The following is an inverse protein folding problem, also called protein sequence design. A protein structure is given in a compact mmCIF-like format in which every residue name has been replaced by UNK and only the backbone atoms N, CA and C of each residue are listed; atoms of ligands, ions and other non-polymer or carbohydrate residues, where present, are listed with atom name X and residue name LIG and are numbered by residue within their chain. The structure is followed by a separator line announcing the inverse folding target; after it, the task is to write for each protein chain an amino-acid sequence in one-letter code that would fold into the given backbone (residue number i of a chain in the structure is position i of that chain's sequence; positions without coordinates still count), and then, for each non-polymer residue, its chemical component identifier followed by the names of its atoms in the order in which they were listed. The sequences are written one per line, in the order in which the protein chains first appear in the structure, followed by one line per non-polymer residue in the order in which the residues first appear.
data_IF_212915289491
#
_entry.id   IF_212915289491
#
_cell.length_a   1.000
_cell.length_b   1.000
_cell.length_c   1.000
_cell.angle_alpha   90.00
_cell.angle_beta   90.00
_cell.angle_gamma   90.00
#
_symmetry.space_group_name_H-M   'P 1'
#
loop_
_entity.id
_entity.type
_entity.pdbx_description
1 polymer ?
#
# COMPACT_ATOMS: atom_id res chain seq x y z
N UNK A 1 -15.30 -18.74 4.31
CA UNK A 1 -14.05 -19.53 3.99
C UNK A 1 -12.95 -19.29 2.83
N UNK A 2 -12.12 -18.99 3.56
CA UNK A 2 -10.77 -18.82 2.62
C UNK A 2 -10.65 -19.77 1.30
N UNK A 3 -10.60 -19.04 -0.31
CA UNK A 3 -10.32 -20.13 -0.98
C UNK A 3 -9.40 -20.96 -0.95
N UNK A 4 -8.15 -20.43 0.04
CA UNK A 4 -6.54 -20.82 0.14
C UNK A 4 -6.56 -21.50 1.85
N UNK A 5 -5.75 -22.22 1.66
CA UNK A 5 -5.26 -22.65 3.07
C UNK A 5 -4.24 -21.81 3.52
N UNK A 6 -4.97 -21.40 4.97
CA UNK A 6 -4.42 -20.07 5.72
C UNK A 6 -2.62 -20.82 6.87
N UNK A 7 -2.28 -22.47 6.18
CA UNK A 7 -0.89 -22.44 6.45
C UNK A 7 -0.35 -23.11 5.10
N UNK A 8 0.84 -23.32 4.84
CA UNK A 8 0.91 -24.08 3.46
C UNK A 8 2.45 -24.88 4.17
N UNK A 9 2.90 -25.97 3.33
CA UNK A 9 4.40 -26.39 3.93
C UNK A 9 4.86 -26.65 2.92
N UNK A 10 6.61 -25.62 2.58
CA UNK A 10 7.20 -25.72 1.37
C UNK A 10 8.42 -26.15 2.49
N UNK A 11 8.55 -27.43 1.80
CA UNK A 11 10.61 -27.79 2.28
C UNK A 11 10.49 -27.47 3.56
N UNK A 12 9.46 -28.18 4.62
CA UNK A 12 9.63 -28.69 6.08
C UNK A 12 9.22 -26.88 6.70
N UNK A 13 9.14 -26.33 6.17
CA UNK A 13 9.03 -24.86 6.11
C UNK A 13 7.10 -23.68 6.42
N UNK A 14 6.75 -23.53 7.34
CA UNK A 14 5.62 -23.26 7.44
C UNK A 14 5.50 -21.73 6.59
N UNK A 15 4.43 -21.39 6.02
CA UNK A 15 4.19 -20.50 5.18
C UNK A 15 2.64 -20.11 5.60
N UNK A 16 2.94 -18.76 5.73
CA UNK A 16 1.12 -18.15 5.99
C UNK A 16 0.79 -17.39 4.93
N UNK A 17 -0.49 -17.56 4.22
CA UNK A 17 -1.46 -17.04 3.38
C UNK A 17 -1.63 -15.80 3.64
N UNK A 18 -0.81 -14.06 2.99
CA UNK A 18 -1.39 -13.18 2.94
C UNK A 18 -2.55 -12.51 1.82
N UNK A 19 -1.79 -12.26 0.55
CA UNK A 19 -2.46 -11.97 -0.33
C UNK A 19 -2.89 -13.05 -1.94
N UNK A 20 -3.97 -12.45 -2.31
CA UNK A 20 -4.69 -13.14 -3.38
C UNK A 20 -3.86 -12.71 -4.51
N UNK A 21 -3.87 -13.68 -5.63
CA UNK A 21 -3.62 -13.26 -6.95
C UNK A 21 -4.17 -12.04 -7.70
N UNK A 22 -4.62 -11.70 -7.22
CA UNK A 22 -5.66 -10.75 -7.95
C UNK A 22 -5.21 -9.45 -6.86
N UNK A 23 -4.90 -9.66 -5.85
CA UNK A 23 -4.22 -8.20 -4.87
C UNK A 23 -2.98 -7.99 -5.53
N UNK A 24 -1.62 -8.96 -5.56
CA UNK A 24 -0.70 -8.94 -6.01
C UNK A 24 -0.71 -8.50 -7.85
N UNK A 25 -1.55 -8.85 -8.63
CA UNK A 25 -1.46 -8.21 -9.76
C UNK A 25 -1.66 -6.65 -9.84
N UNK A 26 -2.69 -6.22 -8.91
CA UNK A 26 -2.59 -4.77 -8.88
C UNK A 26 -1.95 -4.34 -8.41
N UNK A 27 -0.66 -4.60 -7.12
CA UNK A 27 -0.10 -4.09 -6.86
C UNK A 27 1.24 -4.27 -8.09
N UNK A 28 1.67 -4.84 -8.82
CA UNK A 28 2.03 -4.94 -9.52
C UNK A 28 2.07 -4.00 -10.56
N UNK A 29 1.06 -4.26 -11.13
CA UNK A 29 0.43 -2.86 -12.06
C UNK A 29 0.91 -1.37 -11.30
N UNK A 30 0.27 -1.14 -10.01
CA UNK A 30 0.33 -0.08 -9.62
C UNK A 30 1.98 0.39 -9.54
N UNK A 31 3.00 -0.75 -8.81
CA UNK A 31 4.65 -0.20 -8.94
C UNK A 31 4.76 0.16 -9.89
N UNK A 32 4.07 -0.60 -11.35
CA UNK A 32 5.30 -0.56 -12.94
C UNK A 32 4.72 1.19 -13.22
N UNK A 33 3.57 1.28 -13.28
CA UNK A 33 2.32 2.50 -13.83
C UNK A 33 3.19 4.09 -12.90
N UNK A 34 3.48 3.55 -11.37
CA UNK A 34 4.33 4.51 -10.72
C UNK A 34 5.50 4.43 -10.74
N UNK A 35 6.41 3.73 -11.24
CA UNK A 35 7.78 3.68 -11.54
C UNK A 35 8.22 4.35 -12.69
N UNK A 36 6.71 4.17 -14.12
CA UNK A 36 6.60 5.30 -15.04
C UNK A 36 6.24 6.38 -15.08
N UNK A 37 5.62 6.49 -14.29
CA UNK A 37 5.51 8.30 -14.60
C UNK A 37 6.37 8.94 -13.59
N UNK A 38 6.90 8.56 -12.55
CA UNK A 38 8.14 9.17 -11.71
C UNK A 38 9.41 9.12 -13.05
N UNK A 39 10.17 7.94 -13.79
CA UNK A 39 10.99 8.55 -14.67
C UNK A 39 10.69 9.18 -15.61
N UNK A 40 9.22 9.26 -16.01
CA UNK A 40 9.28 10.60 -16.90
C UNK A 40 8.55 11.69 -16.51
N UNK A 41 8.53 11.82 -15.02
CA UNK A 41 7.71 12.93 -15.31
C UNK A 41 8.65 14.10 -14.58
N UNK A 42 9.86 13.37 -13.84
CA UNK A 42 10.86 14.11 -13.08
C UNK A 42 11.67 14.62 -13.72
N UNK A 43 12.73 13.86 -15.01
CA UNK A 43 13.23 15.03 -16.28
C UNK A 43 12.50 15.61 -17.18
N UNK A 44 10.65 15.49 -17.22
CA UNK A 44 10.23 16.74 -18.08
C UNK A 44 10.06 17.74 -16.74
N UNK A 45 9.74 17.65 -15.89
CA UNK A 45 9.77 19.00 -14.93
C UNK A 45 11.08 19.80 -13.92
N UNK A 46 11.96 19.02 -14.66
CA UNK A 46 13.60 19.79 -14.48
C UNK A 46 14.32 19.18 -15.60
N UNK A 47 13.72 19.72 -17.25
CA UNK A 47 14.28 19.60 -18.73
C UNK A 47 15.19 20.80 -18.78
N UNK A 48 15.52 21.72 -17.89
CA UNK A 48 16.66 22.71 -17.78
C UNK A 48 17.97 22.28 -17.12
N UNK A 49 17.88 21.24 -16.19
CA UNK A 49 18.54 20.59 -15.25
C UNK A 49 19.44 19.71 -16.53
N UNK A 50 21.07 19.36 -16.41
CA UNK A 50 22.15 18.79 -17.10
C UNK A 50 21.76 17.33 -17.52
N UNK A 51 21.29 17.00 -15.68
CA UNK A 51 20.86 15.28 -15.33
C UNK A 51 19.74 14.88 -16.25
N UNK A 52 18.79 15.87 -16.03
CA UNK A 52 17.33 15.45 -16.72
C UNK A 52 17.22 15.01 -18.12
N UNK A 53 18.25 15.47 -19.13
CA UNK A 53 17.90 15.54 -20.76
C UNK A 53 18.46 14.64 -20.88
N UNK A 54 19.72 13.69 -20.94
CA UNK A 54 20.13 12.52 -20.93
C UNK A 54 18.69 11.44 -20.60
N UNK A 55 18.11 11.65 -19.37
CA UNK A 55 17.26 10.65 -19.39
C UNK A 55 15.67 10.44 -19.92
N UNK A 56 15.69 11.89 -20.24
CA UNK A 56 14.36 12.43 -20.89
C UNK A 56 14.66 11.67 -22.86
N UNK A 57 15.61 12.02 -22.73
CA UNK A 57 16.34 11.76 -24.26
C UNK A 57 15.90 9.95 -24.74
N UNK A 58 16.62 9.36 -23.55
CA UNK A 58 16.78 7.62 -23.58
C UNK A 58 15.04 7.35 -23.40
N UNK A 59 14.23 8.41 -22.94
CA UNK A 59 12.47 7.56 -23.29
C UNK A 59 12.02 8.09 -24.26
N UNK A 60 12.58 8.54 -25.39
CA UNK A 60 11.94 9.05 -26.53
C UNK A 60 11.89 10.84 -26.13
N UNK A 61 12.38 11.68 -25.72
CA UNK A 61 12.19 13.22 -26.02
C UNK A 61 11.12 13.56 -25.72
N UNK A 62 10.86 14.60 -26.53
CA UNK A 62 10.01 15.70 -26.25
C UNK A 62 8.86 14.82 -27.15
N UNK A 63 8.92 13.36 -27.64
CA UNK A 63 7.50 12.87 -28.33
C UNK A 63 7.16 11.74 -27.45
N UNK A 64 8.28 10.79 -27.06
CA UNK A 64 7.52 9.63 -26.50
C UNK A 64 7.61 10.13 -25.09
N UNK A 65 8.05 10.43 -24.39
CA UNK A 65 7.87 10.52 -22.55
C UNK A 65 6.95 11.04 -22.40
N UNK A 66 6.43 12.28 -22.85
CA UNK A 66 5.04 12.42 -22.32
C UNK A 66 3.38 11.73 -22.58
N UNK A 67 3.72 10.89 -23.95
CA UNK A 67 3.33 9.93 -23.71
C UNK A 67 3.02 8.64 -23.25
N UNK A 68 4.17 8.24 -22.91
CA UNK A 68 3.96 6.98 -21.78
C UNK A 68 3.89 7.82 -20.78
N UNK A 69 4.29 9.03 -20.10
CA UNK A 69 3.47 9.28 -19.16
C UNK A 69 2.27 9.37 -18.61
N UNK A 70 1.71 10.27 -19.76
CA UNK A 70 -0.07 9.89 -20.11
C UNK A 70 -0.57 8.67 -19.87
N UNK A 71 -0.14 7.94 -20.57
CA UNK A 71 -0.41 6.45 -20.52
C UNK A 71 -0.37 5.73 -19.61
N UNK A 72 0.87 5.81 -18.63
CA UNK A 72 0.77 5.06 -17.38
C UNK A 72 -0.10 5.86 -16.46
N UNK A 73 -0.42 7.42 -16.56
CA UNK A 73 -1.12 7.82 -15.64
C UNK A 73 -3.00 7.46 -16.10
N UNK A 74 -3.34 7.01 -17.31
CA UNK A 74 -4.29 6.62 -17.54
C UNK A 74 -4.64 5.33 -16.94
N UNK A 75 -3.49 4.09 -17.08
CA UNK A 75 -3.59 3.17 -16.60
C UNK A 75 -4.01 2.86 -14.62
N UNK A 76 -3.21 4.08 -13.90
CA UNK A 76 -2.96 4.15 -12.80
C UNK A 76 -4.65 4.68 -12.47
N UNK A 77 -5.37 5.85 -12.95
CA UNK A 77 -6.27 6.52 -12.53
C UNK A 77 -7.50 5.17 -13.12
N UNK A 78 -7.04 4.29 -14.00
CA UNK A 78 -8.19 3.07 -14.29
C UNK A 78 -8.50 1.92 -13.30
N UNK A 79 -6.72 1.87 -12.99
CA UNK A 79 -6.35 0.65 -11.32
C UNK A 79 -7.58 1.87 -10.11
N UNK A 80 -6.76 2.24 -9.95
CA UNK A 80 -8.07 3.43 -8.40
C UNK A 80 -9.06 3.70 -8.70
N UNK A 81 -9.81 3.36 -10.10
CA UNK A 81 -11.32 3.52 -10.23
C UNK A 81 -11.78 1.87 -10.13
N UNK A 82 -11.09 0.92 -10.72
CA UNK A 82 -11.03 -0.41 -10.41
C UNK A 82 -11.36 -1.02 -8.96
N UNK A 83 -10.04 -0.13 -8.79
CA UNK A 83 -9.72 -1.22 -6.93
C UNK A 83 -10.68 -0.54 -6.30
N UNK A 84 -11.33 1.00 -6.20
CA UNK A 84 -12.45 1.64 -5.54
C UNK A 84 -13.55 0.75 -5.54
N UNK A 85 -14.02 0.40 -6.60
CA UNK A 85 -15.09 -0.28 -7.01
C UNK A 85 -15.22 -1.76 -6.39
N UNK A 86 -14.07 -2.58 -6.64
CA UNK A 86 -13.98 -3.88 -6.29
C UNK A 86 -14.13 -3.32 -4.74
N UNK A 87 -13.40 -3.12 -3.85
CA UNK A 87 -13.79 -2.64 -2.42
C UNK A 87 -14.86 -2.30 -2.39
N UNK A 88 -15.68 -1.61 -2.65
CA UNK A 88 -16.87 -1.37 -2.50
C UNK A 88 -18.00 -2.73 -2.73
N UNK A 89 -17.66 -3.06 -3.73
CA UNK A 89 -18.68 -4.57 -4.03
C UNK A 89 -18.09 -5.68 -3.27
N UNK A 90 -17.11 -5.49 -2.68
CA UNK A 90 -16.51 -6.55 -1.60
C UNK A 90 -17.64 -6.12 -0.30
N UNK A 91 -17.59 -4.92 0.60
CA UNK A 91 -18.08 -4.39 1.61
C UNK A 91 -19.79 -4.52 1.75
N UNK A 92 -19.96 -4.29 0.36
CA UNK A 92 -21.71 -4.47 -0.17
C UNK A 92 -22.09 -6.13 0.21
N UNK A 93 -21.61 -6.65 -0.34
CA UNK A 93 -21.67 -7.98 -0.11
C UNK A 93 -21.55 -8.72 0.77
N UNK A 94 -20.29 -8.52 1.58
CA UNK A 94 -19.98 -9.40 2.73
C UNK A 94 -20.71 -8.80 3.62
N UNK A 95 -20.49 -6.95 4.15
CA UNK A 95 -21.70 -6.83 5.12
C UNK A 95 -22.22 -6.08 5.50
N UNK A 96 -22.81 -5.51 4.24
CA UNK A 96 -24.18 -4.61 4.47
C UNK A 96 -25.33 -5.40 3.75
N UNK A 97 -25.23 -6.64 2.95
CA UNK A 97 -26.18 -7.79 2.40
C UNK A 97 -26.79 -8.10 3.94
N UNK A 98 -25.74 -9.02 4.43
CA UNK A 98 -25.76 -9.49 5.90
C UNK A 98 -26.24 -8.20 6.94
N UNK A 99 -26.41 -7.45 6.94
CA UNK A 99 -26.66 -6.41 7.93
C UNK A 99 -28.75 -6.18 7.69
N UNK A 100 -28.46 -6.00 5.84
CA UNK A 100 -29.75 -5.86 5.27
C UNK A 100 -30.22 -7.69 5.78
N UNK A 101 -30.15 -8.58 5.84
CA UNK A 101 -30.99 -9.68 5.63
C UNK A 101 -31.15 -10.03 7.30
N UNK A 102 -30.13 -9.28 8.48
CA UNK A 102 -30.12 -10.07 9.59
C UNK A 102 -31.09 -8.13 10.06
N UNK A 103 -31.85 -7.38 8.98
CA UNK A 103 -32.48 -6.34 9.37
C UNK A 103 -31.58 -5.48 10.75
N UNK A 104 -30.70 -5.03 10.64
CA UNK A 104 -29.54 -4.61 12.14
C UNK A 104 -28.47 -3.14 10.67
N UNK A 105 -29.56 -2.80 9.73
CA UNK A 105 -28.50 -1.71 8.65
C UNK A 105 -29.30 -0.56 9.71
N UNK A 106 -28.51 -0.22 10.58
CA UNK A 106 -28.56 1.21 11.20
C UNK A 106 -26.82 2.15 11.14
N UNK A 107 -26.65 2.93 11.04
CA UNK A 107 -26.04 4.06 11.34
C UNK A 107 -24.68 3.30 12.01
N UNK A 108 -25.10 2.52 13.35
CA UNK A 108 -23.90 2.22 14.55
C UNK A 108 -23.50 0.98 14.12
N UNK A 109 -24.00 0.19 12.78
CA UNK A 109 -23.84 -1.20 12.63
C UNK A 109 -23.26 -1.17 11.33
N UNK A 110 -23.40 0.01 10.65
CA UNK A 110 -22.50 0.59 9.00
C UNK A 110 -21.18 0.97 9.39
N UNK A 111 -21.10 1.66 10.69
CA UNK A 111 -19.62 2.08 11.45
C UNK A 111 -18.96 1.32 11.66
N UNK A 112 -19.50 0.23 12.17
CA UNK A 112 -18.53 -0.66 13.09
C UNK A 112 -18.45 -1.39 11.99
N UNK A 113 -19.45 -2.41 11.09
CA UNK A 113 -18.80 -2.93 10.06
C UNK A 113 -17.70 -2.22 8.84
N UNK A 114 -17.59 -1.17 8.92
CA UNK A 114 -16.28 -0.34 8.20
C UNK A 114 -15.46 -0.18 9.21
N UNK A 115 -14.93 -0.16 10.48
CA UNK A 115 -14.43 -0.02 11.20
C UNK A 115 -13.58 -1.69 11.20
N UNK A 116 -13.87 -2.68 11.04
CA UNK A 116 -13.93 -3.81 11.10
C UNK A 116 -13.22 -4.21 9.97
N UNK A 117 -13.10 -3.92 8.97
CA UNK A 117 -12.11 -4.05 7.88
C UNK A 117 -10.92 -3.44 7.99
N UNK A 118 -9.90 -4.96 7.50
CA UNK A 118 -8.48 -4.80 7.63
C UNK A 118 -7.58 -4.03 7.93
N UNK A 119 -8.08 -2.95 6.31
CA UNK A 119 -7.25 -1.92 6.19
C UNK A 119 -8.07 -0.41 6.29
N UNK A 120 -8.99 -1.04 7.66
CA UNK A 120 -9.54 0.59 8.05
C UNK A 120 -8.32 0.69 9.59
N UNK A 121 -8.24 1.72 9.92
CA UNK A 121 -7.48 2.48 11.16
C UNK A 121 -8.61 1.86 11.94
N UNK A 122 -7.80 1.30 12.87
CA UNK A 122 -8.67 1.66 14.46
C UNK A 122 -8.30 1.13 15.47
N UNK A 123 -9.17 1.01 16.91
CA UNK A 123 -8.44 1.69 17.59
C UNK A 123 -7.14 0.89 17.79
N UNK A 124 -6.86 -0.66 17.97
CA UNK A 124 -5.36 -1.10 17.85
C UNK A 124 -4.77 -0.84 17.54
N UNK A 125 -4.36 0.07 16.08
CA UNK A 125 -3.62 0.67 15.62
C UNK A 125 -3.10 1.97 16.62
N UNK A 126 -4.09 2.55 16.84
CA UNK A 126 -3.37 3.54 17.43
C UNK A 126 -2.51 3.14 18.54
N UNK A 127 -3.06 1.78 19.70
CA UNK A 127 -2.22 1.45 20.64
C UNK A 127 -1.39 0.86 20.50
N UNK A 128 -0.60 -0.05 19.18
CA UNK A 128 0.25 -0.18 18.72
C UNK A 128 1.06 1.15 17.91
N UNK A 129 0.77 1.88 17.83
CA UNK A 129 1.77 3.65 17.72
C UNK A 129 2.28 3.52 18.99
N UNK A 130 1.35 4.28 20.04
CA UNK A 130 1.63 3.93 21.65
C UNK A 130 2.84 3.38 21.92
N UNK A 131 2.50 1.72 21.51
CA UNK A 131 3.49 0.87 22.14
C UNK A 131 4.54 1.09 21.87
N UNK A 132 4.74 0.96 20.45
CA UNK A 132 6.30 1.32 19.61
C UNK A 132 7.14 2.27 20.19
N UNK A 133 6.18 3.55 20.26
CA UNK A 133 6.98 4.44 20.94
C UNK A 133 7.40 4.57 22.42
N UNK A 134 6.67 3.25 23.00
CA UNK A 134 7.20 3.38 24.35
C UNK A 134 8.66 2.37 24.22
N UNK A 135 8.65 1.14 23.55
CA UNK A 135 9.63 0.46 23.35
C UNK A 135 10.85 1.34 22.83
N UNK A 136 10.62 2.05 22.05
CA UNK A 136 11.50 2.52 21.38
C UNK A 136 12.31 3.26 22.20
N UNK A 137 11.27 3.83 23.25
CA UNK A 137 12.27 4.95 24.60
C UNK A 137 12.63 4.36 25.80
N UNK A 138 12.98 3.35 25.60
CA UNK A 138 13.32 2.01 26.38
C UNK A 138 11.85 2.22 28.04
N UNK A 139 10.70 2.59 27.63
CA UNK A 139 10.08 2.24 28.59
C UNK A 139 9.14 0.99 28.94
N UNK A 140 9.06 -0.23 27.92
CA UNK A 140 9.06 -1.43 27.71
C UNK A 140 10.04 -1.98 27.18
N UNK A 141 9.97 -3.24 27.28
CA UNK A 141 10.57 -4.24 26.52
C UNK A 141 10.31 -5.19 25.58
N UNK A 142 8.86 -5.13 25.54
CA UNK A 142 7.72 -5.64 24.69
C UNK A 142 7.14 -4.54 23.32
N UNK A 143 7.72 -5.41 22.44
CA UNK A 143 7.67 -5.03 20.96
C UNK A 143 5.73 -4.59 20.64
N UNK A 144 5.04 -3.94 19.71
CA UNK A 144 3.50 -3.68 19.84
C UNK A 144 3.35 -5.34 18.76
N UNK A 145 2.35 -5.76 19.08
CA UNK A 145 1.88 -7.11 18.24
C UNK A 145 0.83 -6.42 17.86
N UNK A 146 1.28 -6.60 16.45
CA UNK A 146 0.78 -6.58 15.29
C UNK A 146 -0.82 -7.32 14.61
N UNK A 147 -1.82 -6.96 14.08
CA UNK A 147 -2.88 -8.19 13.67
C UNK A 147 -2.56 -8.19 12.07
N UNK A 148 -3.35 -8.73 11.57
CA UNK A 148 -3.06 -9.18 9.90
C UNK A 148 -2.44 -7.98 9.07
N UNK A 149 -3.34 -6.93 9.46
CA UNK A 149 -2.07 -5.67 9.07
C UNK A 149 -1.91 -4.27 9.82
N UNK A 150 -0.55 -3.97 10.04
CA UNK A 150 0.04 -3.08 10.69
C UNK A 150 -0.55 -1.64 10.92
N UNK A 151 -0.68 -1.06 11.62
CA UNK A 151 -0.77 0.72 11.09
C UNK A 151 -0.09 1.04 9.77
N UNK A 152 1.25 0.70 10.05
CA UNK A 152 2.58 1.22 8.91
C UNK A 152 1.33 0.26 7.35
N UNK A 153 1.52 -0.80 7.47
CA UNK A 153 0.67 -1.18 6.42
C UNK A 153 -0.68 -0.98 5.66
N UNK A 154 -1.60 -0.24 6.66
CA UNK A 154 -2.91 0.48 6.27
C UNK A 154 -2.35 2.25 6.17
N UNK A 155 -1.81 2.60 6.77
CA UNK A 155 -0.96 3.57 6.21
C UNK A 155 -0.77 3.71 4.52
N UNK A 156 0.30 3.14 3.91
CA UNK A 156 0.94 2.61 2.86
C UNK A 156 -0.40 2.46 1.72
N UNK A 157 -1.38 1.77 2.46
CA UNK A 157 -2.47 1.53 1.66
C UNK A 157 -3.53 2.41 1.65
N UNK A 158 -3.45 3.34 2.69
CA UNK A 158 -4.10 4.72 2.62
C UNK A 158 -3.46 5.90 1.40
N UNK A 159 -2.12 6.35 1.44
CA UNK A 159 -1.54 6.50 0.53
C UNK A 159 -2.00 6.67 -1.13
N UNK A 160 -1.61 6.23 -1.91
CA UNK A 160 -2.57 6.05 -2.46
C UNK A 160 -4.07 6.96 -2.79
N UNK A 161 -4.90 6.62 -2.06
CA UNK A 161 -6.44 7.19 -1.93
C UNK A 161 -6.05 8.79 -1.55
N UNK A 162 -5.41 9.34 -0.86
CA UNK A 162 -4.77 10.70 -0.55
C UNK A 162 -4.21 11.32 -2.26
N UNK A 163 -3.25 10.38 -2.55
CA UNK A 163 -2.02 11.37 -3.97
C UNK A 163 -2.84 10.74 -4.96
N UNK A 164 -3.32 10.36 -5.35
CA UNK A 164 -4.00 9.62 -6.59
C UNK A 164 -5.49 10.73 -6.94
N UNK A 165 -6.02 11.14 -5.94
CA UNK A 165 -7.33 12.18 -6.59
C UNK A 165 -6.61 13.72 -6.59
N UNK A 166 -5.67 13.76 -6.14
CA UNK A 166 -4.64 15.56 -6.40
C UNK A 166 -4.15 15.21 -7.64
N UNK A 167 -3.26 14.16 -7.99
CA UNK A 167 -2.36 14.08 -8.85
C UNK A 167 -3.08 13.78 -10.49
N UNK A 168 -4.50 12.71 -10.34
CA UNK A 168 -4.94 12.65 -11.19
C UNK A 168 -5.67 13.64 -12.00
N UNK A 169 -6.60 14.41 -11.48
CA UNK A 169 -7.53 15.29 -11.59
C UNK A 169 -6.28 16.57 -12.28
N UNK A 170 -5.42 17.25 -11.24
CA UNK A 170 -4.68 17.98 -11.87
C UNK A 170 -3.69 17.33 -13.23
N UNK A 171 -3.51 16.15 -13.03
CA UNK A 171 -3.05 15.77 -14.17
C UNK A 171 -3.62 16.12 -15.80
N UNK A 172 -4.91 15.79 -15.70
CA UNK A 172 -5.98 15.72 -16.79
C UNK A 172 -6.02 16.59 -16.73
N UNK A 173 -6.14 17.90 -16.10
CA UNK A 173 -6.16 19.25 -16.47
C UNK A 173 -4.92 19.87 -17.28
N UNK A 174 -3.59 19.18 -17.12
CA UNK A 174 -2.48 19.94 -17.62
C UNK A 174 -2.35 18.93 -18.94
N UNK A 175 -2.99 17.90 -18.97
CA UNK A 175 -3.00 16.83 -20.31
C UNK A 175 -4.09 18.06 -21.35
N UNK A 176 -5.45 18.29 -20.81
CA UNK A 176 -6.44 19.21 -21.35
C UNK A 176 -5.84 20.56 -21.14
N UNK A 177 -5.00 21.10 -21.35
CA UNK A 177 -4.13 22.45 -20.47
C UNK A 177 -5.21 23.65 -21.50
N UNK A 178 -5.53 23.46 -22.88
CA UNK A 178 -6.16 24.53 -23.64
C UNK A 178 -7.56 24.17 -23.16
N UNK A 179 -8.22 23.32 -23.32
CA UNK A 179 -9.54 22.79 -23.13
C UNK A 179 -9.65 23.88 -21.66
N UNK A 180 -9.03 23.14 -20.41
CA UNK A 180 -9.14 24.15 -19.00
C UNK A 180 -9.50 25.25 -19.12
N UNK A 181 -8.59 25.84 -20.07
CA UNK A 181 -7.72 27.23 -19.86
C UNK A 181 -9.03 28.53 -20.50
N UNK A 182 -10.24 27.70 -21.06
CA UNK A 182 -11.42 28.50 -21.18
C UNK A 182 -12.44 27.99 -19.76
N UNK A 183 -11.97 27.27 -18.98
CA UNK A 183 -13.26 27.14 -17.79
C UNK A 183 -12.06 27.88 -16.48
N UNK A 184 -10.97 27.50 -16.46
CA UNK A 184 -10.10 27.71 -15.24
C UNK A 184 -9.01 29.06 -15.57
N UNK A 185 -9.06 30.27 -14.42
CA UNK A 185 -8.14 30.92 -15.08
C UNK A 185 -6.92 30.56 -14.78
N UNK A 186 -6.04 31.31 -15.58
CA UNK A 186 -4.61 30.95 -15.18
C UNK A 186 -3.78 30.65 -14.39
N UNK A 187 -4.04 31.53 -12.95
CA UNK A 187 -3.38 30.73 -11.89
C UNK A 187 -3.98 29.88 -11.06
N UNK A 188 -4.96 29.19 -11.64
CA UNK A 188 -5.68 27.66 -11.50
C UNK A 188 -4.76 27.00 -11.76
N UNK A 189 -4.29 26.71 -13.00
CA UNK A 189 -3.86 26.02 -13.91
C UNK A 189 -2.17 25.98 -13.30
N UNK A 190 -1.76 27.19 -12.96
CA UNK A 190 -0.35 27.21 -12.55
C UNK A 190 -0.46 26.62 -10.60
N UNK A 191 -1.37 26.99 -10.38
CA UNK A 191 -1.50 26.15 -9.04
C UNK A 191 -1.79 24.72 -8.92
N UNK A 192 -2.75 24.15 -9.97
CA UNK A 192 -2.58 22.73 -10.44
C UNK A 192 -1.39 22.14 -11.02
N UNK A 193 -0.61 22.94 -11.43
CA UNK A 193 0.72 22.40 -12.11
C UNK A 193 1.91 21.94 -10.47
N UNK A 194 1.58 23.15 -9.72
CA UNK A 194 2.58 23.35 -8.42
C UNK A 194 2.14 21.65 -7.59
N UNK A 195 0.86 21.79 -7.56
CA UNK A 195 0.22 20.14 -6.80
C UNK A 195 0.47 19.40 -7.37
N UNK A 196 0.30 19.15 -8.32
CA UNK A 196 0.79 17.81 -9.64
C UNK A 196 2.01 17.70 -9.19
N UNK A 197 3.28 18.61 -9.39
CA UNK A 197 4.54 18.22 -9.29
C UNK A 197 4.85 18.08 -7.94
N UNK A 198 4.33 19.02 -6.91
CA UNK A 198 4.78 19.23 -5.41
C UNK A 198 4.20 17.39 -4.87
N UNK A 199 3.04 17.65 -5.16
CA UNK A 199 2.34 15.75 -5.03
C UNK A 199 3.31 14.90 -5.25
N UNK A 200 3.53 14.75 -6.64
CA UNK A 200 4.56 13.61 -7.19
C UNK A 200 5.94 13.54 -6.81
N UNK A 201 5.98 14.53 -6.35
CA UNK A 201 7.62 14.52 -5.28
C UNK A 201 7.65 13.87 -4.09
N UNK A 202 6.77 14.16 -3.33
CA UNK A 202 5.96 13.74 -1.79
C UNK A 202 5.74 12.13 -1.90
N UNK A 203 5.03 12.03 -3.25
CA UNK A 203 4.85 10.45 -3.29
C UNK A 203 5.80 9.93 -3.40
N UNK A 204 6.78 10.07 -4.31
CA UNK A 204 8.31 9.35 -4.49
C UNK A 204 9.38 9.02 -3.71
N UNK A 205 9.60 10.96 -3.01
CA UNK A 205 10.07 10.45 -1.60
C UNK A 205 9.19 9.46 -0.49
N UNK A 206 7.81 9.19 -0.35
CA UNK A 206 7.31 8.29 1.03
C UNK A 206 7.81 6.74 0.03
N UNK A 207 7.34 6.68 -1.08
CA UNK A 207 7.66 5.48 -2.06
C UNK A 207 8.94 4.86 -1.38
N UNK A 208 9.65 5.78 -1.89
CA UNK A 208 11.43 5.46 -1.50
C UNK A 208 11.71 5.19 -0.66
N UNK A 209 11.59 5.89 0.40
CA UNK A 209 12.72 6.20 1.85
C UNK A 209 11.70 5.52 2.72
N UNK A 210 10.47 5.05 2.77
CA UNK A 210 9.34 4.93 3.88
C UNK A 210 8.94 3.32 3.30
N UNK A 211 8.41 2.89 2.19
CA UNK A 211 7.66 2.28 1.91
C UNK A 211 8.38 0.95 1.13
N UNK A 212 9.57 1.41 0.36
CA UNK A 212 10.23 0.75 0.05
C UNK A 212 11.60 0.17 0.92
N UNK A 213 11.88 1.20 1.39
CA UNK A 213 13.10 0.75 2.50
C UNK A 213 12.12 -0.60 3.47
N UNK A 214 11.16 -0.05 3.98
CA UNK A 214 10.47 -1.13 4.95
C UNK A 214 10.22 -2.97 4.46
N UNK A 215 9.93 -2.67 3.20
CA UNK A 215 9.52 -3.68 2.02
C UNK A 215 11.01 -4.32 1.45
N UNK A 216 11.27 -4.36 1.31
CA UNK A 216 12.99 -4.27 0.89
C UNK A 216 14.35 -4.19 1.55
N UNK A 217 14.52 -2.91 2.12
CA UNK A 217 15.91 -2.68 2.84
C UNK A 217 16.05 -2.94 4.57
N UNK A 218 14.48 -2.71 4.47
CA UNK A 218 15.03 -3.17 6.31
C UNK A 218 15.49 -4.24 6.71
N UNK A 219 16.74 -4.50 7.26
CA UNK A 219 17.48 -5.69 8.36
C UNK A 219 17.01 -6.79 7.81
N UNK A 220 15.73 -7.02 8.39
CA UNK A 220 14.56 -8.18 8.75
C UNK A 220 14.64 -8.92 7.56
N UNK A 221 14.58 -7.61 6.21
CA UNK A 221 14.06 -7.92 4.88
C UNK A 221 14.76 -7.88 3.94
N UNK A 222 15.95 -7.98 4.39
CA UNK A 222 17.24 -7.68 3.35
C UNK A 222 17.03 -9.62 2.62
N UNK A 223 17.23 -9.73 1.37
CA UNK A 223 17.43 -8.89 0.39
C UNK A 223 15.92 -8.03 -0.39
N UNK A 224 14.95 -8.69 0.27
CA UNK A 224 13.53 -8.43 -0.30
C UNK A 224 12.36 -9.11 0.07
N UNK A 225 11.30 -8.63 0.59
CA UNK A 225 10.41 -9.59 0.89
C UNK A 225 9.44 -10.00 -0.29
N UNK A 226 9.00 -11.31 -0.38
CA UNK A 226 8.57 -11.88 -1.31
C UNK A 226 7.33 -11.69 -1.21
N UNK A 227 6.60 -11.45 0.12
CA UNK A 227 5.26 -11.70 -0.12
C UNK A 227 4.33 -11.21 -0.94
N UNK A 228 4.88 -10.31 -1.83
CA UNK A 228 4.17 -9.47 -2.85
C UNK A 228 4.19 -10.04 -4.14
N UNK A 229 5.40 -10.85 -4.30
CA UNK A 229 4.97 -12.31 -5.46
C UNK A 229 4.49 -13.37 -5.36
N UNK A 230 4.76 -13.66 -4.19
CA UNK A 230 4.45 -15.13 -3.55
C UNK A 230 2.67 -15.47 -2.88
N UNK A 231 2.39 -14.62 -2.01
CA UNK A 231 1.11 -14.23 -1.72
C UNK A 231 1.58 -14.73 -0.06
N UNK A 232 2.83 -15.59 0.08
CA UNK A 232 3.21 -15.93 1.34
C UNK A 232 4.09 -15.49 2.17
N UNK A 233 3.90 -15.18 3.38
CA UNK A 233 4.76 -15.18 4.34
C UNK A 233 5.03 -16.03 5.32
N UNK A 234 6.62 -16.14 5.37
CA UNK A 234 7.39 -17.00 6.48
C UNK A 234 6.66 -17.18 7.59
N UNK A 235 7.07 -18.18 8.58
CA UNK A 235 6.78 -18.14 10.15
C UNK A 235 7.96 -17.63 10.96
N UNK A 236 8.62 -17.18 10.62
CA UNK A 236 9.55 -15.97 11.20
C UNK A 236 8.91 -14.64 10.97
N UNK A 237 8.76 -14.24 9.86
CA UNK A 237 8.65 -12.88 9.47
C UNK A 237 7.31 -12.13 10.14
N UNK A 238 6.00 -13.68 9.86
CA UNK A 238 4.90 -13.68 11.11
C UNK A 238 5.03 -13.26 12.18
N UNK A 239 6.08 -14.26 12.85
CA UNK A 239 6.30 -14.61 14.38
C UNK A 239 6.49 -13.02 14.57
N UNK A 240 7.17 -11.93 14.00
CA UNK A 240 7.71 -11.07 14.32
C UNK A 240 7.14 -9.76 14.23
N UNK A 241 6.42 -10.03 12.74
CA UNK A 241 5.66 -8.75 12.25
C UNK A 241 4.07 -8.59 12.31
N UNK A 242 3.54 -9.77 12.76
CA UNK A 242 2.00 -9.79 12.63
C UNK A 242 1.97 -10.97 13.78
N UNK A 243 2.45 -11.30 15.40
CA UNK A 243 2.20 -11.81 16.26
C UNK A 243 0.85 -12.16 16.81
N UNK A 244 0.34 -11.06 16.59
CA UNK A 244 -1.30 -11.56 17.29
C UNK A 244 -1.96 -12.39 15.82
N UNK A 245 -1.92 -12.23 15.03
CA UNK A 245 -2.26 -12.80 13.85
C UNK A 245 -1.79 -14.66 13.19
N UNK A 246 -0.75 -14.41 13.87
CA UNK A 246 0.24 -15.93 13.98
C UNK A 246 -0.52 -16.68 14.99
N UNK A 247 -0.94 -15.98 16.18
CA UNK A 247 -1.14 -16.67 17.38
C UNK A 247 -2.64 -17.06 17.11
N UNK A 248 -3.37 -16.17 16.62
CA UNK A 248 -4.62 -16.42 16.07
C UNK A 248 -4.75 -17.79 15.00
N UNK A 249 -3.91 -17.38 14.17
CA UNK A 249 -4.08 -18.58 13.21
C UNK A 249 -3.50 -20.32 13.27
N UNK A 250 -3.02 -20.12 14.61
CA UNK A 250 -2.04 -21.53 15.26
C UNK A 250 -3.12 -21.96 15.87
N UNK A 251 -4.21 -20.93 17.06
CA UNK A 251 -5.33 -21.57 17.60
C UNK A 251 -6.09 -22.25 16.60
N UNK A 252 -6.48 -21.36 15.40
CA UNK A 252 -7.48 -21.75 14.64
C UNK A 252 -7.31 -23.05 14.00
N UNK A 253 -6.58 -23.67 14.09
CA UNK A 253 -5.70 -24.63 13.02
C UNK A 253 -5.23 -25.57 13.88
N UNK A 254 -5.52 -25.65 15.03
CA UNK A 254 -5.13 -26.81 16.23
C UNK A 254 -4.05 -26.59 16.21
N UNK A 255 -3.31 -25.90 16.45
CA UNK A 255 -1.42 -25.87 16.59
C UNK A 255 -1.10 -24.87 17.85
N UNK A 256 -1.86 -25.14 18.65
CA UNK A 256 -1.69 -24.33 19.93
C UNK A 256 -0.36 -24.52 20.24
N UNK A 257 -0.03 -25.67 20.50
CA UNK A 257 1.56 -26.00 21.22
C UNK A 257 2.92 -25.91 20.57
N UNK A 258 2.42 -25.32 19.17
CA UNK A 258 3.28 -25.07 18.18
C UNK A 258 3.66 -23.38 17.91
N UNK A 259 3.24 -22.85 19.10
CA UNK A 259 3.51 -21.19 18.99
C UNK A 259 4.68 -21.10 19.67
N UNK A 260 5.19 -20.68 18.63
CA UNK A 260 6.71 -19.75 19.00
C UNK A 260 6.23 -18.55 19.56
N UNK A 261 7.37 -17.71 20.94
CA UNK A 261 7.06 -16.84 21.61
C UNK A 261 7.59 -15.81 20.50
N UNK A 262 7.44 -14.66 20.68
CA UNK A 262 7.06 -13.69 20.29
C UNK A 262 9.58 -13.36 19.53
N UNK A 263 9.63 -12.91 18.66
CA UNK A 263 10.57 -13.04 18.60
C UNK A 263 11.69 -11.59 18.60
N UNK A 264 12.24 -10.98 19.36
CA UNK A 264 12.92 -9.37 19.48
C UNK A 264 13.78 -9.19 17.98
N UNK A 265 14.02 -7.95 17.67
CA UNK A 265 14.92 -7.49 17.04
C UNK A 265 16.20 -7.51 17.91
N UNK A 266 17.07 -8.69 17.35
CA UNK A 266 18.40 -9.00 18.16
C UNK A 266 18.92 -10.78 18.35
N UNK A 267 18.02 -11.34 18.48
CA UNK A 267 17.83 -12.48 18.57
C UNK A 267 18.01 -13.63 17.23
N UNK A 268 18.93 -14.01 16.92
CA UNK A 268 19.70 -14.59 15.96
C UNK A 268 18.83 -14.49 14.69
N UNK A 269 19.24 -14.20 13.55
CA UNK A 269 18.79 -14.28 12.56
C UNK A 269 19.95 -15.65 12.04
N UNK A 270 19.10 -16.83 11.82
CA UNK A 270 19.77 -18.10 10.82
C UNK A 270 19.06 -17.47 9.57
N UNK A 271 19.97 -17.38 8.64
CA UNK A 271 19.70 -16.92 7.53
C UNK A 271 19.38 -18.72 6.36
#
# INVERSE_FOLDING_TARGET
MSKYDPIVYKNGKRFFYRFSAHQRVQHVVLFITIFLLAATGFPLRHAEEAWARPLYDFMGGTEIAPLIHRAAGTVLLLLFVYHTIYWIHYFYKHYLLKLKKEKKLNVRSFTKALLSLEMVPNKKDWEDIVQIWKYLLYFTNRPPRHDRMSWREKFDYFAPYWGIPILGPAGVALWFRDEFSHILPGFALNALYIMHTDEALLAVLFLFFVHWYNVHYAPEKFPSATVWITGYLNEHDMVHEHYADYVKIMIENGLEDEIKPQSFAGENYEW
#
